data_IF_944566275911
#
_entry.id   IF_944566275911
#
_cell.length_a   1.000
_cell.length_b   1.000
_cell.length_c   1.000
_cell.angle_alpha   90.00
_cell.angle_beta   90.00
_cell.angle_gamma   90.00
#
_symmetry.space_group_name_H-M   'P 1'
#
loop_
_entity.id
_entity.type
_entity.pdbx_description
1 polymer ?
#
# COMPACT_ATOMS: atom_id res chain seq x y z
N UNK A 1 -4.62 12.41 -0.46
CA UNK A 1 -4.03 13.01 0.88
C UNK A 1 -3.58 11.05 0.74
N UNK A 2 -2.45 10.70 1.26
CA UNK A 2 -1.77 9.10 1.12
C UNK A 2 -1.90 9.39 2.92
N UNK A 3 -2.05 8.11 3.25
CA UNK A 3 -2.39 7.37 4.97
C UNK A 3 -1.19 6.74 4.93
N UNK A 4 -1.11 5.46 3.85
CA UNK A 4 0.03 4.39 4.49
C UNK A 4 -0.22 3.60 2.68
N UNK A 5 1.22 3.39 2.75
CA UNK A 5 1.76 2.69 1.47
C UNK A 5 2.22 1.30 2.39
N UNK A 6 1.51 -0.08 2.16
CA UNK A 6 2.19 -1.28 2.05
C UNK A 6 2.60 -1.89 1.26
N UNK A 7 3.55 -2.43 1.00
CA UNK A 7 4.33 -3.34 0.09
C UNK A 7 5.41 -4.36 0.32
N UNK A 8 4.47 -5.66 -0.12
CA UNK A 8 5.53 -7.17 -0.12
C UNK A 8 6.04 -7.64 -1.33
N UNK A 9 7.56 -7.88 -1.21
CA UNK A 9 8.10 -8.60 -2.53
C UNK A 9 8.24 -8.19 -3.57
N UNK A 10 8.72 -6.77 -3.13
CA UNK A 10 8.58 -5.79 -4.79
C UNK A 10 10.05 -5.08 -4.39
N UNK A 11 11.16 -5.40 -5.36
CA UNK A 11 11.99 -4.44 -5.86
C UNK A 11 13.07 -5.34 -4.17
N UNK A 12 13.33 -3.92 -3.49
CA UNK A 12 14.30 -4.18 -2.58
C UNK A 12 13.42 -4.90 -1.12
N UNK A 13 12.22 -4.37 -1.31
CA UNK A 13 11.12 -5.17 -0.02
C UNK A 13 10.79 -6.76 -0.01
N UNK A 14 11.75 -7.97 0.30
CA UNK A 14 11.26 -9.10 0.47
C UNK A 14 10.29 -9.26 1.60
N UNK A 15 10.48 -8.76 2.62
CA UNK A 15 9.02 -8.56 3.54
C UNK A 15 8.45 -7.28 3.43
N UNK A 16 7.17 -7.90 4.22
CA UNK A 16 6.73 -6.85 4.50
C UNK A 16 6.79 -5.16 4.82
N UNK A 17 6.66 -4.09 4.10
CA UNK A 17 6.63 -2.78 4.89
C UNK A 17 6.27 -1.76 4.77
N UNK A 18 5.49 -1.16 5.89
CA UNK A 18 4.97 -0.35 5.93
C UNK A 18 5.75 1.30 6.08
N UNK A 19 4.93 2.20 5.19
CA UNK A 19 5.19 3.68 5.40
C UNK A 19 3.86 4.32 5.72
N UNK A 20 3.74 5.25 6.99
CA UNK A 20 2.29 5.59 7.42
C UNK A 20 2.65 7.35 7.44
N UNK A 21 1.26 8.24 7.64
CA UNK A 21 1.25 9.17 7.83
C UNK A 21 0.77 9.82 9.34
N UNK A 22 0.53 8.49 9.49
CA UNK A 22 -0.55 8.67 10.89
C UNK A 22 0.49 9.17 12.79
N UNK A 23 -0.12 10.20 13.08
CA UNK A 23 0.98 11.11 14.04
C UNK A 23 0.63 10.11 15.37
N UNK A 24 1.46 10.45 15.93
CA UNK A 24 1.54 9.31 17.43
C UNK A 24 0.28 10.23 18.25
N UNK A 25 -0.32 9.64 19.05
CA UNK A 25 -1.61 10.49 19.47
C UNK A 25 -1.41 11.21 20.57
N UNK A 26 -0.21 10.64 21.31
CA UNK A 26 0.30 10.46 23.00
C UNK A 26 0.65 12.14 22.51
N UNK A 27 1.35 12.33 21.23
CA UNK A 27 1.77 13.82 21.24
C UNK A 27 1.37 14.95 20.94
N UNK A 28 1.16 15.78 21.61
CA UNK A 28 -0.09 16.82 20.97
C UNK A 28 0.64 18.24 20.82
N UNK A 29 2.01 18.27 20.69
CA UNK A 29 2.73 19.16 20.27
C UNK A 29 2.53 19.58 18.56
N UNK A 30 3.19 20.64 18.15
CA UNK A 30 2.97 20.54 17.00
C UNK A 30 1.77 20.32 15.97
N UNK A 31 0.50 21.29 16.13
CA UNK A 31 -0.43 20.93 15.68
C UNK A 31 -0.66 21.26 14.34
N UNK A 32 0.06 22.44 13.59
CA UNK A 32 -0.01 22.51 12.60
C UNK A 32 1.04 21.89 11.56
N UNK A 33 1.51 21.02 12.37
CA UNK A 33 2.00 19.63 11.45
C UNK A 33 1.06 18.62 11.13
N UNK A 34 0.18 19.02 11.01
CA UNK A 34 -1.48 17.62 10.70
C UNK A 34 -2.48 18.05 10.02
N UNK A 35 -2.96 17.78 9.03
CA UNK A 35 -4.63 18.04 8.64
C UNK A 35 -5.32 17.25 9.50
N UNK A 36 -6.19 17.70 9.71
CA UNK A 36 -7.49 17.05 10.69
C UNK A 36 -8.52 17.05 9.45
N UNK A 37 -8.94 16.27 9.34
CA UNK A 37 -10.03 15.53 8.31
C UNK A 37 -10.96 14.70 9.04
N UNK A 38 -11.93 15.07 9.30
CA UNK A 38 -13.24 14.36 9.94
C UNK A 38 -13.05 13.77 11.22
N UNK A 39 -12.01 14.42 12.01
CA UNK A 39 -11.73 14.05 13.32
C UNK A 39 -10.50 12.67 12.93
N UNK A 40 -9.84 13.06 12.14
CA UNK A 40 -8.58 12.43 11.41
C UNK A 40 -7.20 12.91 11.20
N UNK A 41 -6.37 12.57 12.14
CA UNK A 41 -5.36 13.18 12.52
C UNK A 41 -4.13 12.60 11.18
N UNK A 42 -3.48 13.64 10.08
CA UNK A 42 -2.43 12.99 9.50
C UNK A 42 -1.36 13.96 9.26
N UNK A 43 -0.59 13.19 9.04
CA UNK A 43 0.69 14.09 8.77
C UNK A 43 1.32 14.85 7.69
N UNK A 44 1.51 16.20 7.56
CA UNK A 44 1.54 17.30 6.24
C UNK A 44 2.58 16.77 5.84
N UNK A 45 4.08 15.51 6.44
CA UNK A 45 5.05 15.71 5.74
C UNK A 45 5.43 14.72 6.79
N UNK A 46 6.68 14.06 5.78
CA UNK A 46 7.60 12.69 6.39
C UNK A 46 8.85 12.84 5.96
N UNK A 47 9.88 12.53 7.03
CA UNK A 47 11.21 12.69 6.37
C UNK A 47 11.50 11.38 6.04
N UNK A 48 11.87 10.79 4.68
CA UNK A 48 12.93 9.24 4.55
C UNK A 48 14.61 9.48 4.44
N UNK A 49 14.80 8.62 5.11
CA UNK A 49 16.40 8.83 5.30
C UNK A 49 16.96 7.34 6.04
N UNK A 50 18.25 7.52 5.43
CA UNK A 50 19.11 6.29 5.58
C UNK A 50 20.31 5.74 4.61
N UNK A 51 21.10 4.60 4.54
CA UNK A 51 21.98 4.50 3.83
C UNK A 51 21.99 4.53 2.12
N UNK A 52 22.99 4.12 1.32
CA UNK A 52 22.69 4.36 0.24
C UNK A 52 22.07 2.47 -0.34
N UNK A 53 21.51 2.43 -0.89
CA UNK A 53 20.96 1.00 -1.56
C UNK A 53 19.88 0.83 0.24
N UNK A 54 19.22 1.37 0.85
CA UNK A 54 18.83 0.90 2.00
C UNK A 54 16.97 1.23 1.47
N UNK A 55 16.64 1.32 0.10
CA UNK A 55 15.65 0.89 -0.67
C UNK A 55 14.83 2.82 -0.54
N UNK A 56 15.01 3.60 -0.02
CA UNK A 56 14.36 4.82 -0.05
C UNK A 56 13.40 5.31 -1.42
N UNK A 57 14.52 4.88 -2.72
CA UNK A 57 13.74 5.21 -4.09
C UNK A 57 13.08 4.26 -4.51
N UNK A 58 13.08 2.97 -4.16
CA UNK A 58 12.02 1.77 -4.09
C UNK A 58 11.36 2.18 -3.58
N UNK A 59 10.72 2.99 -2.21
CA UNK A 59 9.74 2.86 -1.81
C UNK A 59 9.02 3.94 -2.39
N UNK A 60 9.37 5.03 -3.36
CA UNK A 60 8.47 5.95 -3.83
C UNK A 60 7.89 5.10 -4.71
N UNK A 61 9.09 4.24 -5.57
CA UNK A 61 8.61 3.53 -7.22
C UNK A 61 7.78 2.87 -7.12
N UNK A 62 7.60 2.36 -5.69
CA UNK A 62 6.19 1.37 -5.27
C UNK A 62 4.78 1.61 -5.57
N UNK A 63 4.89 3.37 -5.12
CA UNK A 63 3.89 4.25 -5.44
C UNK A 63 3.41 4.65 -7.08
N UNK A 64 4.48 4.92 -7.59
CA UNK A 64 4.76 4.90 -9.16
C UNK A 64 3.99 4.19 -9.33
N UNK A 65 4.60 2.75 -9.37
CA UNK A 65 4.20 1.61 -9.99
C UNK A 65 2.37 1.18 -9.96
N UNK A 66 2.49 1.38 -8.76
CA UNK A 66 0.36 1.32 -7.81
C UNK A 66 -0.55 2.05 -9.17
N UNK A 67 0.45 3.39 -9.25
CA UNK A 67 -0.63 4.43 -10.48
C UNK A 67 -0.79 3.71 -11.75
N UNK A 68 0.69 3.40 -11.73
CA UNK A 68 1.32 3.22 -13.52
C UNK A 68 -0.01 1.76 -13.82
N UNK A 69 -0.11 1.05 -12.67
CA UNK A 69 -1.09 -0.11 -12.79
C UNK A 69 -2.38 0.35 -12.37
N UNK A 70 -2.64 1.35 -12.03
CA UNK A 70 -4.28 1.93 -12.58
C UNK A 70 -4.44 2.66 -13.21
N UNK A 71 -3.67 3.05 -13.96
CA UNK A 71 -4.23 4.57 -14.97
C UNK A 71 -3.46 4.01 -16.47
N UNK A 72 -2.75 3.13 -16.49
CA UNK A 72 -1.90 2.90 -18.18
C UNK A 72 -2.91 1.37 -17.97
N UNK A 73 -3.36 1.19 -19.85
CA UNK A 73 -3.83 0.60 -20.10
C UNK A 73 -2.68 -0.86 -20.40
N UNK A 74 -1.56 -1.07 -20.04
CA UNK A 74 -0.22 -1.52 -20.15
C UNK A 74 -0.46 -3.05 -19.79
N UNK A 75 -0.36 -3.27 -21.30
CA UNK A 75 -0.93 -4.95 -21.02
C UNK A 75 0.69 -5.64 -21.09
N UNK A 76 1.67 -4.88 -20.93
CA UNK A 76 3.08 -5.46 -20.79
C UNK A 76 4.10 -5.17 -19.44
N UNK A 77 3.12 -5.52 -18.12
CA UNK A 77 4.08 -5.41 -17.29
C UNK A 77 5.18 -6.72 -17.05
N UNK A 78 6.12 -6.86 -16.68
CA UNK A 78 6.76 -7.93 -16.59
C UNK A 78 6.79 -7.98 -15.35
N UNK A 79 6.29 -8.18 -14.50
CA UNK A 79 5.86 -8.34 -13.06
C UNK A 79 7.36 -9.15 -12.05
N UNK A 80 7.66 -10.00 -13.05
CA UNK A 80 8.85 -10.87 -12.38
C UNK A 80 9.58 -9.94 -12.40
N UNK A 81 10.10 -8.84 -13.37
CA UNK A 81 11.35 -8.08 -12.95
C UNK A 81 11.04 -7.36 -11.50
N UNK A 82 10.14 -6.83 -11.21
CA UNK A 82 9.96 -6.39 -9.96
C UNK A 82 9.58 -7.35 -8.78
N UNK A 83 10.19 -7.88 -8.83
CA UNK A 83 9.84 -9.05 -7.58
C UNK A 83 11.17 -8.98 -6.84
N UNK A 84 11.40 -9.33 -5.41
CA UNK A 84 13.08 -9.16 -4.93
C UNK A 84 13.24 -10.28 -5.17
N UNK A 85 14.48 -10.30 -5.74
CA UNK A 85 15.40 -10.99 -6.01
C UNK A 85 16.20 -12.36 -5.18
N UNK A 86 15.95 -11.82 -3.73
CA UNK A 86 16.99 -12.59 -2.81
C UNK A 86 15.75 -13.27 -2.21
N UNK A 87 15.51 -14.05 -2.67
CA UNK A 87 14.40 -15.18 -2.54
C UNK A 87 14.81 -15.97 -2.20
N UNK A 88 14.90 -16.86 -1.07
CA UNK A 88 15.27 -18.29 -0.45
C UNK A 88 14.15 -19.51 -1.83
N UNK A 89 14.14 -20.59 -1.36
CA UNK A 89 13.61 -21.85 -2.15
C UNK A 89 11.78 -21.38 -2.19
N UNK A 90 11.59 -20.34 -1.36
CA UNK A 90 10.28 -19.99 -1.12
C UNK A 90 9.88 -19.90 -2.60
N UNK A 91 8.92 -21.17 -3.93
CA UNK A 91 8.47 -20.54 -4.96
C UNK A 91 7.18 -19.43 -4.21
N UNK A 92 6.47 -18.84 -5.29
CA UNK A 92 5.28 -18.50 -5.17
C UNK A 92 4.86 -17.50 -4.16
N UNK A 93 5.86 -16.61 -3.36
CA UNK A 93 5.86 -15.53 -3.08
C UNK A 93 4.89 -14.65 -3.50
N UNK A 94 3.32 -13.73 -3.15
CA UNK A 94 2.82 -12.55 -4.23
C UNK A 94 3.69 -11.44 -4.00
N UNK A 95 2.94 -10.25 -4.84
CA UNK A 95 3.69 -8.95 -4.88
C UNK A 95 2.27 -8.30 -4.18
N UNK A 96 2.96 -7.80 -3.48
CA UNK A 96 1.51 -6.77 -2.69
C UNK A 96 1.77 -5.59 -2.63
N UNK A 97 0.37 -4.63 -2.84
CA UNK A 97 0.76 -3.06 -3.04
C UNK A 97 -0.49 -3.14 -2.56
N UNK A 98 -0.39 -1.89 -1.05
CA UNK A 98 -1.46 -1.49 -0.84
C UNK A 98 -1.51 -0.43 -0.41
N UNK A 99 -2.72 0.72 -0.66
CA UNK A 99 -2.36 2.50 -0.43
C UNK A 99 -3.58 2.89 0.34
N UNK A 100 -3.58 3.30 1.64
CA UNK A 100 -4.74 3.87 1.77
C UNK A 100 -4.39 5.48 1.67
N UNK A 101 -5.74 5.86 1.02
CA UNK A 101 -5.48 7.39 0.96
C UNK A 101 -6.84 7.83 1.28
N UNK A 102 -7.15 9.50 1.43
CA UNK A 102 -8.27 10.64 1.21
C UNK A 102 -8.35 10.54 -0.48
N UNK A 103 -9.63 10.87 -0.25
CA UNK A 103 -10.54 11.79 -1.34
C UNK A 103 -11.44 12.61 -1.58
N UNK A 104 -12.12 13.46 -1.18
CA UNK A 104 -12.46 13.98 -1.42
C UNK A 104 -13.68 13.50 0.54
N UNK A 105 -12.67 13.84 1.11
CA UNK A 105 -12.97 13.75 2.68
C UNK A 105 -13.09 12.24 3.39
N UNK A 106 -13.46 11.35 2.25
CA UNK A 106 -13.19 9.90 2.16
C UNK A 106 -11.86 9.16 2.41
N UNK A 107 -11.97 8.25 3.07
CA UNK A 107 -10.99 7.39 3.29
C UNK A 107 -11.09 5.87 2.60
N UNK A 108 -10.35 5.73 1.69
CA UNK A 108 -10.23 4.48 1.28
C UNK A 108 -9.32 3.70 1.04
N UNK A 109 -9.20 2.31 0.63
CA UNK A 109 -7.96 1.31 0.57
C UNK A 109 -7.71 0.61 -0.79
N UNK A 110 -7.24 0.94 -1.34
CA UNK A 110 -6.57 -0.01 -2.64
C UNK A 110 -5.89 -0.88 -2.13
N UNK A 111 -5.76 -2.47 -2.69
CA UNK A 111 -4.62 -3.06 -3.17
C UNK A 111 -4.86 -4.29 -4.42
N UNK A 112 -3.85 -4.19 -4.52
CA UNK A 112 -3.89 -5.43 -5.53
C UNK A 112 -2.44 -6.40 -5.09
N UNK A 113 -2.40 -7.63 -5.67
CA UNK A 113 -1.90 -8.72 -5.39
C UNK A 113 -1.27 -9.33 -6.66
N UNK A 114 -0.43 -9.56 -7.08
CA UNK A 114 0.38 -10.34 -8.19
C UNK A 114 0.91 -11.41 -8.00
N UNK A 115 0.67 -12.68 -8.87
CA UNK A 115 1.16 -13.72 -8.63
C UNK A 115 1.50 -14.54 -9.59
N UNK A 116 2.64 -15.18 -10.31
CA UNK A 116 3.31 -15.57 -11.33
C UNK A 116 2.87 -15.03 -12.52
N UNK A 117 2.97 -13.11 -12.42
CA UNK A 117 2.95 -12.23 -13.12
C UNK A 117 2.06 -11.83 -13.76
N UNK A 118 0.52 -12.71 -12.77
CA UNK A 118 -0.83 -12.25 -13.44
C UNK A 118 -1.26 -11.32 -12.02
N UNK A 119 -2.14 -10.83 -12.26
CA UNK A 119 -2.83 -9.79 -11.41
C UNK A 119 -3.53 -10.57 -10.34
N UNK A 120 -3.48 -11.34 -9.55
CA UNK A 120 -4.40 -12.25 -8.36
C UNK A 120 -5.70 -11.97 -8.49
N UNK A 121 -5.09 -10.43 -7.59
CA UNK A 121 -6.44 -9.83 -6.78
C UNK A 121 -6.59 -8.55 -6.57
N UNK A 122 -7.22 -8.03 -6.71
CA UNK A 122 -7.78 -6.32 -6.49
C UNK A 122 -8.70 -6.48 -5.67
N UNK A 123 -8.81 -4.92 -5.08
CA UNK A 123 -9.90 -4.44 -4.48
C UNK A 123 -9.83 -3.35 -4.40
N UNK A 124 -11.11 -2.29 -3.92
CA UNK A 124 -11.11 -1.13 -3.57
C UNK A 124 -12.19 -1.34 -1.96
N UNK A 125 -11.77 -0.26 -1.21
CA UNK A 125 -12.45 -0.53 -0.13
C UNK A 125 -12.40 0.83 0.62
N UNK A 126 -13.92 1.58 0.94
CA UNK A 126 -14.21 2.61 1.99
C UNK A 126 -13.25 1.95 3.05
N UNK A 127 -13.11 2.71 4.01
CA UNK A 127 -12.39 2.55 5.15
C UNK A 127 -13.25 3.24 6.18
N UNK A 128 -14.57 2.43 6.75
CA UNK A 128 -15.38 2.81 7.97
C UNK A 128 -14.94 3.30 8.93
N UNK A 129 -13.66 2.96 9.36
CA UNK A 129 -13.17 3.18 11.11
C UNK A 129 -11.94 3.97 10.78
N UNK A 130 -12.24 5.35 11.51
CA UNK A 130 -11.23 6.16 11.96
C UNK A 130 -10.04 5.89 13.09
N UNK A 131 -10.09 4.97 13.58
CA UNK A 131 -9.00 4.26 14.32
C UNK A 131 -8.48 3.01 13.83
N UNK A 132 -8.74 2.28 13.13
CA UNK A 132 -8.70 0.94 12.70
C UNK A 132 -6.91 1.48 12.64
N UNK A 133 -5.56 0.66 13.88
CA UNK A 133 -4.84 0.04 13.82
C UNK A 133 -4.92 -1.11 12.80
N UNK A 134 -4.22 -0.95 11.72
CA UNK A 134 -4.00 -2.14 10.95
C UNK A 134 -2.81 -2.95 11.16
N UNK A 135 -3.44 -3.68 12.72
CA UNK A 135 -2.58 -4.75 13.10
C UNK A 135 -3.10 -6.28 11.67
N UNK A 136 -2.38 -6.33 10.97
CA UNK A 136 -1.91 -7.31 10.15
C UNK A 136 -3.05 -7.58 9.13
N UNK A 137 -3.98 -7.09 9.12
CA UNK A 137 -5.06 -7.51 8.37
C UNK A 137 -5.52 -7.29 6.98
N UNK A 138 -4.89 -6.37 6.00
CA UNK A 138 -4.85 -5.81 5.22
C UNK A 138 -4.25 -7.12 4.10
N UNK A 139 -3.53 -8.33 4.45
CA UNK A 139 -2.92 -9.19 3.33
C UNK A 139 -3.88 -10.30 4.20
N UNK A 140 -4.08 -10.56 5.48
CA UNK A 140 -4.53 -11.62 6.10
C UNK A 140 -6.49 -11.67 5.38
N UNK A 141 -6.77 -10.26 5.20
CA UNK A 141 -8.19 -10.09 4.73
C UNK A 141 -7.99 -10.20 3.25
N UNK A 142 -7.06 -10.28 2.20
CA UNK A 142 -7.01 -10.48 0.92
C UNK A 142 -6.63 -12.45 1.00
N UNK A 143 -6.33 -12.92 1.97
CA UNK A 143 -6.31 -15.03 2.14
C UNK A 143 -7.50 -15.26 2.53
N UNK A 144 -8.72 -14.77 3.53
CA UNK A 144 -9.66 -14.75 3.62
C UNK A 144 -10.93 -14.47 3.05
N UNK A 145 -10.93 -13.12 1.78
CA UNK A 145 -11.88 -13.70 0.81
C UNK A 145 -11.64 -14.07 0.42
N UNK A 146 -12.54 -15.56 -0.10
CA UNK A 146 -13.55 -16.40 -0.81
C UNK A 146 -14.75 -15.52 -0.74
N UNK A 147 -14.86 -14.40 -1.46
CA UNK A 147 -16.51 -13.54 -1.26
C UNK A 147 -16.58 -13.03 -2.20
N UNK A 148 -17.27 -13.26 -3.21
CA UNK A 148 -18.02 -13.49 -4.51
C UNK A 148 -17.71 -11.87 -5.14
N UNK A 149 -17.74 -12.48 -6.45
CA UNK A 149 -17.88 -11.49 -7.55
C UNK A 149 -18.40 -10.57 -7.47
N UNK A 150 -18.48 -9.22 -7.67
CA UNK A 150 -19.15 -8.24 -8.32
C UNK A 150 -18.77 -7.71 -9.22
N UNK A 151 -18.60 -8.03 -10.78
CA UNK A 151 -18.24 -7.10 -11.86
C UNK A 151 -19.12 -6.08 -11.98
N UNK A 152 -18.17 -4.53 -11.19
CA UNK A 152 -18.64 -3.76 -12.02
C UNK A 152 -18.15 -3.29 -12.94
N UNK A 153 -19.09 -3.40 -14.27
CA UNK A 153 -19.08 -2.93 -15.12
C UNK A 153 -20.12 -1.72 -15.67
N UNK A 154 -19.08 -0.67 -15.50
CA UNK A 154 -20.02 0.57 -15.98
C UNK A 154 -18.62 1.65 -16.39
#
# INVERSE_FOLDING_TARGET
MLIRLVVNNITSFGAEREFNMLPMPRLRTLKEHKYNIDNFDILKMASIYGANGSGKSNLVKSIYLLQQLVTEDQTSNRFAELEFKFKGNELQIPQVLVVEFFQDNKAFIYGIEILNNIISTYFLRHRSDKYMRCDLLCISTMKNSIFHYTTILL
#
